data_IF_882184011517
#
_entry.id   IF_882184011517
#
_cell.length_a   1.000
_cell.length_b   1.000
_cell.length_c   1.000
_cell.angle_alpha   90.00
_cell.angle_beta   90.00
_cell.angle_gamma   90.00
#
_symmetry.space_group_name_H-M   'P 1'
#
loop_
_entity.id
_entity.type
_entity.pdbx_description
1 polymer ?
#
# COMPACT_ATOMS: atom_id res chain seq x y z
N UNK A 1 -46.43 17.73 15.58
CA UNK A 1 -45.02 17.44 14.79
C UNK A 1 -43.93 17.75 15.64
N UNK A 2 -43.56 17.05 16.76
CA UNK A 2 -42.49 16.75 17.63
C UNK A 2 -41.95 15.67 17.89
N UNK A 3 -42.64 14.22 17.66
CA UNK A 3 -42.03 13.16 18.08
C UNK A 3 -40.83 12.70 17.06
N UNK A 4 -40.33 13.18 16.07
CA UNK A 4 -38.91 13.16 15.27
C UNK A 4 -38.22 13.74 15.75
N UNK A 5 -37.95 14.91 16.50
CA UNK A 5 -37.02 15.64 17.16
C UNK A 5 -36.68 15.27 18.46
N UNK A 6 -37.74 14.21 19.08
CA UNK A 6 -37.73 13.76 20.73
C UNK A 6 -37.12 12.52 20.14
N UNK A 7 -36.69 11.95 19.18
CA UNK A 7 -36.24 10.81 19.14
C UNK A 7 -35.00 10.80 18.81
N UNK A 8 -34.30 12.15 17.78
CA UNK A 8 -32.90 12.79 17.77
C UNK A 8 -32.18 12.99 19.26
N UNK A 9 -33.29 14.02 19.97
CA UNK A 9 -32.58 14.47 21.13
C UNK A 9 -32.81 13.27 22.56
N UNK A 10 -33.06 11.45 22.11
CA UNK A 10 -33.34 10.63 23.17
C UNK A 10 -31.41 9.91 23.52
N UNK A 11 -31.96 9.82 24.56
CA UNK A 11 -30.37 9.15 25.16
C UNK A 11 -30.23 7.64 23.77
N UNK A 12 -31.32 7.08 23.63
CA UNK A 12 -30.59 6.27 22.21
C UNK A 12 -30.45 6.74 20.84
N UNK A 13 -30.91 7.46 20.79
CA UNK A 13 -30.22 8.41 19.72
C UNK A 13 -29.33 8.89 19.76
N UNK A 14 -28.71 9.32 20.83
CA UNK A 14 -27.51 9.28 21.38
C UNK A 14 -26.16 8.49 21.19
N UNK A 15 -26.47 7.45 22.37
CA UNK A 15 -26.09 5.95 22.35
C UNK A 15 -25.15 6.24 20.99
N UNK A 16 -26.28 5.33 19.94
CA UNK A 16 -26.15 5.04 18.63
C UNK A 16 -25.31 5.69 17.96
N UNK A 17 -24.83 7.45 18.12
CA UNK A 17 -24.36 8.38 17.64
C UNK A 17 -22.89 8.33 17.73
N UNK A 18 -22.66 7.89 19.14
CA UNK A 18 -21.85 7.27 19.25
C UNK A 18 -20.91 6.39 19.67
N UNK A 19 -21.27 5.29 19.50
CA UNK A 19 -21.52 3.92 19.15
C UNK A 19 -21.05 3.68 17.81
N UNK A 20 -21.66 4.38 16.92
CA UNK A 20 -21.41 4.76 15.78
C UNK A 20 -20.20 5.92 15.23
N UNK A 21 -19.48 6.54 15.95
CA UNK A 21 -18.37 7.48 15.93
C UNK A 21 -17.39 6.34 16.69
N UNK A 22 -17.23 5.55 17.34
CA UNK A 22 -16.47 4.93 17.88
C UNK A 22 -16.32 3.55 16.75
N UNK A 23 -16.89 3.08 16.15
CA UNK A 23 -17.09 1.87 15.06
C UNK A 23 -16.22 2.21 14.39
N UNK A 24 -16.97 3.86 13.39
CA UNK A 24 -15.99 4.71 12.14
C UNK A 24 -14.33 4.44 12.81
N UNK A 25 -14.54 5.29 13.89
CA UNK A 25 -13.24 5.33 14.28
C UNK A 25 -12.26 4.11 14.50
N UNK A 26 -12.70 3.20 14.64
CA UNK A 26 -12.27 1.82 15.18
C UNK A 26 -11.88 1.29 13.32
N UNK A 27 -12.58 1.11 12.31
CA UNK A 27 -12.59 1.01 11.03
C UNK A 27 -11.48 1.54 10.47
N UNK A 28 -11.95 2.68 10.82
CA UNK A 28 -10.92 4.04 10.00
C UNK A 28 -9.16 3.64 10.34
N UNK A 29 -8.94 3.00 11.47
CA UNK A 29 -8.14 3.01 12.13
C UNK A 29 -7.02 1.65 11.61
N UNK A 30 -8.34 0.59 11.67
CA UNK A 30 -7.56 -0.56 10.97
C UNK A 30 -7.22 -0.41 9.62
N UNK A 31 -8.12 0.12 8.85
CA UNK A 31 -8.28 0.50 7.18
C UNK A 31 -6.75 1.05 7.24
N UNK A 32 -6.58 2.19 7.33
CA UNK A 32 -5.42 2.76 7.43
C UNK A 32 -3.97 2.04 8.01
N UNK A 33 -4.03 1.25 9.01
CA UNK A 33 -2.89 0.27 9.57
C UNK A 33 -2.96 -0.98 8.32
N UNK A 34 -3.51 -1.10 7.82
CA UNK A 34 -3.72 -2.49 6.93
C UNK A 34 -3.24 -1.67 5.30
N UNK A 35 -3.75 -0.64 4.92
CA UNK A 35 -2.97 0.06 3.67
C UNK A 35 -1.35 0.76 4.10
N UNK A 36 -1.41 1.18 5.04
CA UNK A 36 0.64 2.11 5.17
C UNK A 36 0.85 0.32 5.80
N UNK A 37 0.71 -0.69 5.92
CA UNK A 37 1.40 -2.07 6.03
C UNK A 37 1.32 -2.79 4.28
N UNK A 38 0.13 -2.80 3.71
CA UNK A 38 0.63 -3.31 2.32
C UNK A 38 2.08 -1.83 1.09
N UNK A 39 1.18 -0.50 1.50
CA UNK A 39 2.31 0.65 0.79
C UNK A 39 4.02 0.30 1.37
N UNK A 40 3.93 0.16 2.93
CA UNK A 40 5.50 -0.36 3.41
C UNK A 40 5.99 -1.56 2.75
N UNK A 41 5.29 -2.80 2.45
CA UNK A 41 5.97 -4.26 2.27
C UNK A 41 6.32 -3.84 0.23
N UNK A 42 5.01 -2.77 -0.47
CA UNK A 42 5.62 -3.09 -1.71
C UNK A 42 6.64 -1.75 -1.59
N UNK A 43 6.76 -0.72 -0.82
CA UNK A 43 7.92 0.27 -0.78
C UNK A 43 9.72 -0.50 -0.84
N UNK A 44 9.14 -1.39 0.28
CA UNK A 44 10.18 -2.05 0.65
C UNK A 44 10.81 -3.31 -0.07
N UNK A 45 9.98 -4.07 -0.65
CA UNK A 45 10.51 -4.75 -2.07
C UNK A 45 11.39 -4.22 -3.27
N UNK A 46 10.69 -2.85 -3.91
CA UNK A 46 10.92 -2.28 -5.13
C UNK A 46 12.33 -1.83 -4.69
N UNK A 47 12.28 -1.50 -2.79
CA UNK A 47 13.76 -1.15 -2.29
C UNK A 47 14.73 -2.42 -2.94
N UNK A 48 14.45 -3.13 -2.15
CA UNK A 48 15.18 -4.42 -2.53
C UNK A 48 15.81 -5.03 -4.25
N UNK A 49 14.73 -4.78 -4.88
CA UNK A 49 15.26 -4.58 -6.35
C UNK A 49 16.31 -4.30 -6.67
N UNK A 50 15.56 -2.64 -6.44
CA UNK A 50 17.21 -1.62 -6.72
C UNK A 50 18.37 -1.82 -6.19
N UNK A 51 18.37 -2.00 -4.68
CA UNK A 51 19.48 -2.41 -4.36
C UNK A 51 20.19 -4.00 -4.53
N UNK A 52 19.70 -5.14 -5.22
CA UNK A 52 20.26 -5.38 -5.74
C UNK A 52 20.61 -5.47 -7.41
N UNK A 53 20.12 -4.53 -7.75
CA UNK A 53 21.03 -4.14 -8.97
C UNK A 53 22.14 -3.37 -8.73
N UNK A 54 22.28 -2.10 -8.16
CA UNK A 54 23.21 -1.60 -7.56
C UNK A 54 24.54 -2.44 -6.96
N UNK A 55 24.14 -3.32 -6.17
CA UNK A 55 25.22 -3.69 -5.75
C UNK A 55 25.82 -4.62 -6.63
N UNK A 56 25.09 -5.18 -7.89
CA UNK A 56 25.81 -6.12 -9.18
C UNK A 56 26.25 -4.95 -10.12
N UNK A 57 26.17 -3.69 -10.07
CA UNK A 57 26.89 -3.09 -10.43
C UNK A 57 25.86 -2.39 -11.92
N UNK A 58 25.02 -3.04 -12.00
CA UNK A 58 23.87 -3.05 -13.23
C UNK A 58 23.66 -1.46 -12.95
N UNK A 59 23.59 -0.55 -13.90
CA UNK A 59 23.14 0.84 -14.10
C UNK A 59 21.47 0.92 -14.33
N UNK A 60 21.11 1.58 -13.48
CA UNK A 60 19.81 1.67 -13.36
C UNK A 60 19.53 3.04 -13.76
N UNK A 61 18.68 3.24 -14.94
CA UNK A 61 18.31 4.26 -15.47
C UNK A 61 17.31 5.08 -14.15
N UNK A 62 17.00 6.43 -14.47
CA UNK A 62 15.61 6.96 -13.72
C UNK A 62 14.22 6.54 -13.87
N UNK A 63 14.18 6.16 -15.23
CA UNK A 63 13.01 5.73 -16.18
C UNK A 63 12.98 3.90 -14.92
N UNK A 64 13.37 3.67 -14.59
CA UNK A 64 13.49 1.99 -14.50
C UNK A 64 13.34 2.19 -13.23
N UNK A 65 14.13 3.29 -12.53
CA UNK A 65 13.74 3.32 -10.91
C UNK A 65 12.77 4.20 -10.60
N UNK A 66 11.78 4.73 -11.49
CA UNK A 66 10.85 5.16 -10.97
C UNK A 66 9.47 4.00 -11.30
N UNK A 67 9.81 3.40 -12.78
CA UNK A 67 8.86 2.56 -12.71
C UNK A 67 9.04 1.27 -11.49
N UNK A 68 9.90 0.84 -10.94
CA UNK A 68 10.20 0.53 -9.77
C UNK A 68 9.78 0.89 -8.46
N UNK A 69 9.50 1.98 -8.23
CA UNK A 69 9.32 2.79 -7.12
C UNK A 69 7.53 2.74 -7.04
N UNK A 70 7.24 3.07 -8.32
CA UNK A 70 5.59 3.04 -8.46
C UNK A 70 4.76 1.55 -8.66
N UNK A 71 5.41 0.82 -7.97
CA UNK A 71 4.82 -0.65 -8.47
C UNK A 71 4.37 -1.01 -7.10
N UNK A 72 3.10 -1.38 -6.90
CA UNK A 72 2.62 -1.87 -5.80
C UNK A 72 2.47 -3.31 -5.58
N UNK A 73 2.36 -4.04 -6.86
CA UNK A 73 2.07 -5.30 -7.40
C UNK A 73 3.50 -6.24 -6.37
N UNK A 74 2.72 -6.75 -5.13
CA UNK A 74 4.14 -7.20 -4.60
C UNK A 74 4.08 -8.74 -5.66
N UNK A 75 3.64 -9.12 -6.03
CA UNK A 75 3.83 -10.25 -6.82
C UNK A 75 4.80 -10.12 -8.01
N UNK A 76 4.48 -8.82 -8.73
CA UNK A 76 5.00 -7.99 -9.69
C UNK A 76 6.62 -7.88 -9.24
N UNK A 77 6.72 -7.20 -7.90
CA UNK A 77 8.24 -6.47 -7.68
C UNK A 77 8.46 -7.86 -6.92
N UNK A 78 8.25 -8.75 -6.52
CA UNK A 78 9.10 -10.14 -6.25
C UNK A 78 9.39 -11.18 -7.40
N UNK A 79 8.61 -11.22 -8.43
CA UNK A 79 9.40 -11.42 -9.65
C UNK A 79 10.88 -10.64 -10.18
N UNK A 80 10.74 -9.57 -9.91
CA UNK A 80 11.30 -8.34 -10.34
C UNK A 80 12.80 -8.78 -9.90
N UNK A 81 12.56 -8.98 -8.10
CA UNK A 81 13.52 -9.47 -7.37
C UNK A 81 14.12 -10.38 -7.71
N UNK A 82 13.58 -11.48 -8.09
CA UNK A 82 14.49 -12.58 -8.47
C UNK A 82 14.75 -12.54 -9.94
N UNK A 83 14.51 -11.91 -10.76
CA UNK A 83 15.35 -11.47 -11.88
C UNK A 83 16.25 -10.59 -11.51
N UNK A 84 16.50 -9.83 -10.65
CA UNK A 84 17.45 -8.62 -10.58
C UNK A 84 19.40 -9.36 -10.18
N UNK A 85 18.93 -10.29 -10.01
CA UNK A 85 19.58 -11.61 -9.75
C UNK A 85 20.72 -11.88 -11.04
N UNK A 86 20.21 -11.94 -11.94
CA UNK A 86 20.80 -12.73 -13.40
C UNK A 86 20.56 -11.55 -14.71
N UNK A 87 19.64 -10.42 -14.54
CA UNK A 87 19.49 -9.45 -15.59
C UNK A 87 21.08 -9.18 -16.03
N UNK A 88 21.50 -8.77 -17.53
CA UNK A 88 22.21 -8.14 -17.50
C UNK A 88 22.07 -6.64 -17.79
N UNK A 89 20.73 -6.30 -17.90
CA UNK A 89 20.69 -4.82 -17.79
C UNK A 89 19.36 -4.35 -16.97
N UNK A 90 19.30 -3.32 -16.26
CA UNK A 90 17.51 -2.82 -15.65
C UNK A 90 16.61 -3.45 -16.49
N UNK A 91 16.62 -2.19 -17.82
CA UNK A 91 15.68 -2.92 -18.73
C UNK A 91 15.31 -4.59 -18.54
N UNK A 92 16.11 -5.29 -18.56
CA UNK A 92 15.43 -6.99 -18.45
C UNK A 92 14.46 -7.38 -17.85
N UNK A 93 14.51 -6.19 -16.77
CA UNK A 93 13.83 -6.86 -15.03
C UNK A 93 11.70 -7.10 -16.15
N UNK A 94 11.77 -6.11 -17.00
CA UNK A 94 10.60 -6.03 -17.36
C UNK A 94 10.32 -7.18 -18.37
N UNK A 95 11.16 -7.67 -18.91
CA UNK A 95 10.77 -8.51 -20.11
C UNK A 95 9.70 -9.94 -19.43
N UNK A 96 8.19 -9.80 -20.03
CA UNK A 96 7.85 -11.33 -19.60
C UNK A 96 8.34 -12.53 -20.15
N UNK A 97 8.09 -13.67 -19.72
CA UNK A 97 8.98 -15.01 -20.29
C UNK A 97 8.22 -15.24 -21.79
#
# INVERSE_FOLDING_TARGET
MTTLSYFFQSEAAQQVREEGREEGREEGREEGREEGREEGRAEAQAGAVLMVLERRGVAVPPEVRDRVNRCTDLPTLAAWLDRAWSVASAGELFAQP
#
